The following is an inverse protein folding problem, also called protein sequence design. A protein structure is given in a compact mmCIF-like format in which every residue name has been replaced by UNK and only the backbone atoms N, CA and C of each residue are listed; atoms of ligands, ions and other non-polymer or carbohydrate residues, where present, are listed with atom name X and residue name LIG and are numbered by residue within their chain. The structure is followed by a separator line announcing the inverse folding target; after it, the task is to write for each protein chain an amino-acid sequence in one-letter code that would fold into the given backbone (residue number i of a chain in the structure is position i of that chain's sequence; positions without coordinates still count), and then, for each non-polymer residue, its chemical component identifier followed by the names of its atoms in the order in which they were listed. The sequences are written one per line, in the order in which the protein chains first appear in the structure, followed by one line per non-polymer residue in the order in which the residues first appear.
data_IF_310468567669
#
_entry.id   IF_310468567669
#
_cell.length_a   1.000
_cell.length_b   1.000
_cell.length_c   1.000
_cell.angle_alpha   90.00
_cell.angle_beta   90.00
_cell.angle_gamma   90.00
#
_symmetry.space_group_name_H-M   'P 1'
#
loop_
_entity.id
_entity.type
_entity.pdbx_description
1 polymer ?
#
# COMPACT_ATOMS: atom_id res chain seq x y z
N UNK A 1 11.27 -2.95 17.80
CA UNK A 1 10.66 -2.99 17.31
C UNK A 1 11.61 -3.74 15.60
N UNK A 2 10.91 -4.61 14.95
CA UNK A 2 11.89 -5.22 13.58
C UNK A 2 12.10 -4.56 12.81
N UNK A 3 11.98 -3.54 12.23
CA UNK A 3 11.84 -2.78 11.14
C UNK A 3 11.79 -1.05 11.67
N UNK A 4 12.80 -0.25 11.08
CA UNK A 4 12.86 1.50 11.30
C UNK A 4 12.08 2.13 10.35
N UNK A 5 11.66 1.80 9.33
CA UNK A 5 11.68 2.39 8.02
C UNK A 5 10.38 1.14 7.48
N UNK A 6 9.14 1.20 7.28
CA UNK A 6 8.22 0.91 6.53
C UNK A 6 7.55 1.23 5.25
N UNK A 7 7.46 0.83 4.36
CA UNK A 7 5.96 1.51 3.21
C UNK A 7 4.64 0.15 3.31
N UNK A 8 3.84 1.24 3.95
CA UNK A 8 2.50 0.22 4.08
C UNK A 8 1.75 0.57 2.86
N UNK A 9 1.51 -0.75 1.57
CA UNK A 9 0.92 -0.52 0.65
C UNK A 9 -1.20 -1.05 0.65
N UNK A 10 -1.79 -0.01 0.87
CA UNK A 10 -3.31 -0.50 0.66
C UNK A 10 -4.24 -0.10 -0.14
N UNK A 11 -4.88 -1.25 -0.49
CA UNK A 11 -6.20 -1.14 -1.49
C UNK A 11 -7.36 -0.01 -1.49
N UNK A 12 -7.43 0.95 -2.59
CA UNK A 12 -8.19 1.68 -2.26
C UNK A 12 -10.08 1.17 -1.63
N UNK A 13 -9.84 -0.17 -2.17
CA UNK A 13 -11.02 -1.12 -1.82
C UNK A 13 -11.12 -1.20 -0.03
N UNK A 14 -10.34 -1.11 0.29
CA UNK A 14 -9.98 -1.22 1.91
C UNK A 14 -10.79 0.10 2.50
N UNK A 15 -10.69 0.76 1.97
CA UNK A 15 -11.28 2.62 2.10
C UNK A 15 -12.91 2.31 1.80
N UNK A 16 -13.44 1.39 1.61
CA UNK A 16 -15.11 1.59 1.20
C UNK A 16 -15.64 1.26 2.33
N UNK A 17 -15.01 0.28 3.13
CA UNK A 17 -16.00 -0.55 4.28
C UNK A 17 -16.69 -1.33 3.61
N UNK A 18 -17.97 -1.28 4.53
CA UNK A 18 -19.03 -2.15 3.44
C UNK A 18 -19.61 -1.49 2.45
N UNK A 19 -19.13 -0.31 1.88
CA UNK A 19 -19.81 0.07 0.77
C UNK A 19 -19.92 -0.35 -0.33
N UNK A 20 -19.80 -0.56 -1.73
CA UNK A 20 -19.74 -0.61 -3.17
C UNK A 20 -18.74 0.25 -3.77
N UNK A 21 -18.74 1.57 -3.12
CA UNK A 21 -18.11 2.71 -3.81
C UNK A 21 -17.89 3.89 -2.69
N UNK A 22 -16.71 4.40 -3.13
CA UNK A 22 -16.08 5.81 -2.67
C UNK A 22 -15.62 5.15 -1.22
N UNK A 23 -15.30 6.23 -0.12
CA UNK A 23 -14.81 6.24 1.03
C UNK A 23 -15.40 6.42 2.19
N UNK A 24 -15.95 5.37 3.28
CA UNK A 24 -15.92 5.48 4.32
C UNK A 24 -15.64 5.84 5.37
N UNK A 25 -16.19 6.71 6.33
CA UNK A 25 -14.93 7.70 7.32
C UNK A 25 -15.31 6.61 8.38
N UNK A 26 -15.68 5.88 8.51
CA UNK A 26 -15.07 5.00 10.17
C UNK A 26 -14.20 4.35 9.62
N UNK A 27 -13.93 3.52 8.44
CA UNK A 27 -12.95 2.91 8.17
C UNK A 27 -11.08 3.71 8.02
N UNK A 28 -11.50 4.70 7.36
CA UNK A 28 -10.40 5.54 7.36
C UNK A 28 -10.24 5.71 8.73
N UNK A 29 -10.63 6.63 9.47
CA UNK A 29 -10.76 6.73 10.90
C UNK A 29 -10.22 5.47 11.82
N UNK A 30 -9.94 4.27 11.56
CA UNK A 30 -9.96 3.08 12.09
C UNK A 30 -8.42 2.63 11.86
N UNK A 31 -8.09 3.26 10.27
CA UNK A 31 -7.09 3.07 9.90
C UNK A 31 -5.58 4.33 10.31
N UNK A 32 -6.26 5.56 10.65
CA UNK A 32 -5.94 6.52 11.08
C UNK A 32 -5.13 6.32 12.72
N UNK A 33 -6.08 5.45 13.66
CA UNK A 33 -5.72 5.18 14.66
C UNK A 33 -4.91 4.13 14.78
N UNK A 34 -4.95 3.00 13.53
CA UNK A 34 -3.95 1.71 13.63
C UNK A 34 -2.54 2.09 13.40
N UNK A 35 -2.38 3.00 12.48
CA UNK A 35 -1.36 3.63 11.97
C UNK A 35 -0.73 5.27 13.32
N UNK A 36 -1.53 5.24 13.52
CA UNK A 36 -1.20 6.56 14.87
C UNK A 36 -0.38 5.58 16.05
N UNK A 37 -1.18 4.24 16.04
CA UNK A 37 -0.71 3.43 17.04
C UNK A 37 1.12 2.98 16.86
N UNK A 38 0.83 2.48 15.94
CA UNK A 38 2.19 1.50 15.46
C UNK A 38 3.96 3.02 15.24
N UNK A 39 2.98 4.61 14.48
CA UNK A 39 4.00 5.74 14.65
C UNK A 39 4.60 5.91 15.90
N UNK A 40 3.64 6.12 16.79
CA UNK A 40 4.25 6.03 18.44
C UNK A 40 4.95 5.33 18.79
N UNK A 41 5.35 4.34 18.26
CA UNK A 41 6.80 2.95 18.60
C UNK A 41 7.85 3.72 18.15
N UNK A 42 7.65 4.68 16.97
CA UNK A 42 9.02 5.61 16.59
C UNK A 42 9.17 5.07 15.39
N UNK A 43 8.62 3.98 14.44
CA UNK A 43 8.79 3.60 13.46
C UNK A 43 8.28 5.13 12.49
N UNK A 44 9.06 4.81 11.06
CA UNK A 44 9.07 6.01 10.20
C UNK A 44 8.11 5.36 8.79
N UNK A 45 6.82 5.40 8.40
CA UNK A 45 5.81 5.16 7.96
C UNK A 45 5.44 5.84 7.05
N UNK A 46 5.74 5.17 5.36
CA UNK A 46 4.92 5.69 4.05
C UNK A 46 4.07 4.77 3.73
N UNK A 47 3.18 5.84 3.37
CA UNK A 47 1.79 4.57 2.64
C UNK A 47 1.24 4.85 1.41
N UNK A 48 1.39 3.82 0.18
CA UNK A 48 0.59 4.11 -0.70
C UNK A 48 -0.84 3.13 -1.18
N UNK A 49 -1.39 4.26 -1.40
CA UNK A 49 -3.03 3.75 -1.07
C UNK A 49 -3.59 3.90 -3.18
N UNK A 50 -4.45 2.61 -3.58
CA UNK A 50 -4.65 2.63 -4.26
C UNK A 50 -6.14 3.19 -4.94
N UNK A 51 -6.53 3.44 -5.86
CA UNK A 51 -7.79 3.93 -6.29
C UNK A 51 -9.21 3.58 -6.74
N UNK A 52 -8.98 2.11 -6.13
CA UNK A 52 -9.96 1.22 -7.28
C UNK A 52 -11.02 1.24 -6.10
N UNK A 53 -11.57 1.77 -5.49
CA UNK A 53 -12.89 2.29 -4.77
C UNK A 53 -13.49 3.66 -5.39
N UNK A 54 -13.10 4.64 -6.09
CA UNK A 54 -13.10 5.44 -6.72
C UNK A 54 -13.55 5.58 -8.29
N UNK A 55 -12.10 4.73 -8.62
CA UNK A 55 -11.98 4.23 -10.61
C UNK A 55 -11.46 3.22 -10.74
N UNK A 56 -11.31 2.48 -11.79
CA UNK A 56 -11.08 1.21 -12.18
C UNK A 56 -10.55 1.27 -13.32
N UNK A 57 -9.19 1.70 -13.85
CA UNK A 57 -9.08 1.55 -15.24
C UNK A 57 -9.37 0.32 -15.89
N UNK A 58 -8.86 -0.84 -16.03
CA UNK A 58 -8.94 -2.06 -16.44
C UNK A 58 -10.35 -2.16 -16.83
N UNK A 59 -11.36 -2.13 -15.66
CA UNK A 59 -12.84 -1.74 -16.81
C UNK A 59 -13.34 -0.92 -17.37
N UNK A 60 -12.45 0.27 -17.44
CA UNK A 60 -12.68 1.43 -18.22
C UNK A 60 -12.22 1.00 -19.60
N UNK A 61 -11.31 0.82 -19.57
CA UNK A 61 -10.31 0.35 -20.58
C UNK A 61 -11.50 -0.97 -21.53
N UNK A 62 -11.81 -1.94 -20.48
CA UNK A 62 -12.78 -2.79 -21.48
C UNK A 62 -14.41 -2.30 -22.14
N UNK A 63 -14.51 -1.15 -21.47
CA UNK A 63 -15.62 -0.41 -22.25
C UNK A 63 -15.33 0.81 -23.26
N UNK A 64 -14.02 0.58 -23.80
CA UNK A 64 -13.09 1.22 -24.85
C UNK A 64 -12.70 2.76 -24.94
N UNK A 65 -12.34 2.75 -22.90
CA UNK A 65 -11.74 4.14 -22.90
C UNK A 65 -10.08 3.68 -23.23
N UNK A 66 -9.71 5.16 -23.95
CA UNK A 66 -7.95 4.84 -23.84
C UNK A 66 -7.45 4.41 -22.50
N UNK A 67 -6.48 3.61 -23.34
CA UNK A 67 -5.77 3.07 -21.39
C UNK A 67 -5.14 3.79 -20.33
N UNK A 68 -4.10 4.87 -21.09
CA UNK A 68 -3.40 6.17 -20.46
C UNK A 68 -4.58 6.98 -19.63
N UNK A 69 -5.38 7.14 -20.73
CA UNK A 69 -6.53 7.83 -20.19
C UNK A 69 -7.45 7.82 -18.76
N UNK A 70 -7.23 5.94 -18.72
CA UNK A 70 -8.01 5.63 -17.54
C UNK A 70 -6.86 5.42 -16.92
N UNK A 71 -5.76 5.07 -16.95
CA UNK A 71 -4.60 5.16 -16.09
C UNK A 71 -4.85 6.58 -15.06
N UNK A 72 -4.48 7.48 -15.94
CA UNK A 72 -4.32 8.94 -15.31
C UNK A 72 -5.81 9.16 -14.42
N UNK A 73 -6.94 8.88 -14.84
CA UNK A 73 -8.13 9.16 -13.69
C UNK A 73 -7.96 7.89 -12.57
N UNK A 74 -7.35 6.63 -12.73
CA UNK A 74 -6.99 6.22 -11.65
C UNK A 74 -5.91 6.42 -11.01
N UNK A 75 -4.78 7.49 -11.30
CA UNK A 75 -3.51 8.11 -10.49
C UNK A 75 -4.42 9.27 -9.55
N UNK A 76 -5.60 9.70 -10.36
CA UNK A 76 -6.58 10.85 -9.77
C UNK A 76 -7.21 10.47 -8.42
N UNK A 77 -7.42 9.04 -8.67
CA UNK A 77 -8.52 8.48 -7.54
C UNK A 77 -7.49 8.14 -6.60
N UNK A 78 -5.92 7.34 -6.83
CA UNK A 78 -5.23 7.80 -5.24
C UNK A 78 -4.79 8.72 -4.61
N UNK A 79 -4.95 10.13 -5.36
CA UNK A 79 -4.99 11.35 -4.80
C UNK A 79 -6.30 11.93 -3.60
N UNK A 80 -6.99 11.70 -4.16
CA UNK A 80 -8.62 12.11 -3.54
C UNK A 80 -8.32 11.01 -2.67
N UNK A 81 -8.08 9.40 -2.42
CA UNK A 81 -7.89 8.38 -1.12
C UNK A 81 -6.87 9.18 0.15
N UNK A 82 -5.77 9.51 -0.74
CA UNK A 82 -4.88 10.20 -0.25
C UNK A 82 -4.94 11.35 0.77
N UNK A 83 -5.76 12.08 -0.03
CA UNK A 83 -5.94 13.20 1.03
C UNK A 83 -7.47 12.95 2.04
N UNK A 84 -8.04 12.08 1.73
CA UNK A 84 -8.82 11.56 2.85
C UNK A 84 -8.06 11.02 3.88
N UNK A 85 -7.10 10.11 3.47
CA UNK A 85 -6.38 9.87 4.52
C UNK A 85 -5.88 10.73 5.68
N UNK A 86 -5.31 11.32 4.86
CA UNK A 86 -4.31 12.80 5.73
C UNK A 86 -5.31 13.48 6.84
N UNK A 87 -6.43 13.79 5.48
CA UNK A 87 -7.32 14.74 6.81
C UNK A 87 -7.51 13.96 7.87
N UNK A 88 -7.49 12.39 8.11
CA UNK A 88 -8.20 11.50 9.14
C UNK A 88 -6.62 11.47 9.90
N UNK A 89 -5.77 10.85 9.11
CA UNK A 89 -4.08 10.91 10.13
C UNK A 89 -4.02 12.31 11.08
N UNK A 90 -4.48 13.24 10.41
CA UNK A 90 -3.99 15.05 11.31
C UNK A 90 -4.98 15.33 12.29
N UNK A 91 -6.51 15.17 12.04
CA UNK A 91 -7.14 14.60 13.52
C UNK A 91 -7.11 13.77 14.44
N UNK A 92 -6.18 12.75 14.10
CA UNK A 92 -5.75 11.43 15.20
C UNK A 92 -4.41 12.32 16.07
N UNK A 93 -4.21 13.30 15.34
CA UNK A 93 -2.94 14.13 15.75
C UNK A 93 -1.31 13.55 15.27
N UNK A 94 -1.55 13.30 13.95
CA UNK A 94 -0.19 13.01 13.36
C UNK A 94 0.03 13.86 12.14
N UNK A 95 1.46 14.44 12.07
CA UNK A 95 1.83 15.00 11.23
C UNK A 95 2.28 14.53 9.76
N UNK A 96 1.57 14.63 8.62
CA UNK A 96 1.65 14.37 7.56
C UNK A 96 2.30 14.94 6.62
N UNK A 97 2.58 14.76 5.26
CA UNK A 97 2.66 14.66 3.96
C UNK A 97 2.41 13.91 3.12
N UNK A 98 1.68 14.95 2.09
CA UNK A 98 0.61 14.30 0.80
C UNK A 98 2.14 14.73 -0.22
N UNK A 99 2.96 13.71 -0.86
CA UNK A 99 3.51 13.76 -2.24
C UNK A 99 3.14 13.09 -3.55
N UNK A 100 2.96 14.15 -4.39
CA UNK A 100 2.69 13.33 -6.05
C UNK A 100 3.52 13.00 -7.22
N UNK A 101 3.57 12.18 -7.50
CA UNK A 101 4.22 12.00 -9.16
C UNK A 101 3.47 12.89 -9.72
N UNK A 102 2.31 13.16 -9.83
CA UNK A 102 1.72 14.43 -10.68
C UNK A 102 2.21 15.77 -10.15
N UNK A 103 2.56 16.88 -10.85
CA UNK A 103 2.50 17.78 -10.19
C UNK A 103 1.34 18.86 -9.97
N UNK A 104 0.72 18.72 -8.73
CA UNK A 104 -0.39 19.27 -8.27
C UNK A 104 -0.44 20.06 -7.21
N UNK A 105 0.80 21.41 -7.49
CA UNK A 105 1.38 21.91 -6.31
C UNK A 105 0.30 22.94 -5.33
N UNK A 106 -1.00 23.02 -5.77
CA UNK A 106 -2.11 23.78 -4.61
C UNK A 106 -2.43 22.99 -3.68
N UNK A 107 -2.38 21.49 -4.00
CA UNK A 107 -2.83 20.13 -3.44
C UNK A 107 -1.94 20.02 -2.44
N UNK A 108 -0.94 19.64 -3.13
CA UNK A 108 0.92 18.68 -2.53
C UNK A 108 1.36 19.26 -3.02
N UNK A 109 2.92 18.17 -2.13
CA UNK A 109 4.02 18.32 -2.78
C UNK A 109 4.65 17.72 -3.71
N UNK A 110 5.43 18.36 -4.65
CA UNK A 110 5.58 17.33 -5.98
C UNK A 110 6.47 15.75 -5.39
N UNK A 111 6.59 14.84 -5.42
CA UNK A 111 7.70 13.92 -5.17
C UNK A 111 8.89 14.24 -5.48
N UNK A 112 10.19 14.73 -4.70
CA UNK A 112 11.36 14.23 -4.69
C UNK A 112 11.88 13.56 -3.16
N UNK A 113 12.32 12.70 -3.71
CA UNK A 113 12.85 11.50 -2.65
C UNK A 113 14.16 12.02 -1.95
N UNK A 114 14.87 13.18 -1.45
CA UNK A 114 15.55 13.45 -0.62
C UNK A 114 14.20 14.02 0.28
N UNK A 115 13.17 14.79 -0.03
CA UNK A 115 12.25 15.90 0.69
C UNK A 115 11.47 14.58 1.38
N UNK A 116 10.88 13.52 0.50
CA UNK A 116 10.18 12.31 1.19
C UNK A 116 11.00 11.86 2.49
N UNK A 117 12.76 11.25 2.09
CA UNK A 117 13.24 10.91 3.24
C UNK A 117 13.55 11.69 4.25
N UNK A 118 13.40 12.96 3.78
CA UNK A 118 13.43 14.23 5.19
C UNK A 118 12.09 14.22 6.10
N UNK A 119 11.26 14.01 5.20
CA UNK A 119 9.82 14.27 6.13
C UNK A 119 9.50 12.42 7.03
N UNK A 120 9.69 11.68 6.61
CA UNK A 120 10.21 10.61 7.61
C UNK A 120 11.26 11.03 8.46
N UNK A 121 12.61 11.34 8.30
CA UNK A 121 13.37 11.63 9.38
C UNK A 121 12.93 12.35 10.54
N UNK A 122 12.23 12.88 10.24
CA UNK A 122 11.29 14.04 11.06
C UNK A 122 10.17 13.63 11.78
N UNK A 123 9.56 12.53 12.07
CA UNK A 123 8.75 11.94 12.27
C UNK A 123 7.77 12.45 11.46
N UNK A 124 7.23 12.56 10.42
CA UNK A 124 6.06 12.93 9.74
C UNK A 124 5.65 10.92 8.45
N UNK A 125 4.41 11.05 8.58
CA UNK A 125 4.03 9.72 7.87
C UNK A 125 3.75 10.54 7.09
N UNK A 126 4.63 9.81 5.63
CA UNK A 126 4.55 10.28 4.22
C UNK A 126 3.06 9.69 3.82
N UNK A 127 2.22 10.27 2.52
CA UNK A 127 1.73 9.25 1.85
C UNK A 127 1.96 9.85 0.53
N UNK A 128 1.95 8.90 -0.48
CA UNK A 128 2.41 8.81 -2.41
C UNK A 128 0.89 8.54 -2.60
N UNK A 129 0.81 9.81 -3.33
CA UNK A 129 -0.04 10.11 -4.33
C UNK A 129 0.04 9.92 -5.73
N UNK A 130 -0.76 9.57 -6.59
CA UNK A 130 -0.95 9.03 -8.04
C UNK A 130 0.11 8.74 -8.94
N UNK A 131 0.94 7.35 -7.90
CA UNK A 131 1.13 5.96 -8.37
C UNK A 131 2.76 6.59 -8.97
N UNK A 132 3.29 5.59 -9.87
CA UNK A 132 4.08 6.14 -10.38
C UNK A 132 4.03 7.47 -11.19
N UNK A 133 3.42 8.09 -11.62
CA UNK A 133 3.09 9.07 -12.64
C UNK A 133 2.78 8.50 -14.15
N UNK A 134 3.10 7.04 -13.98
CA UNK A 134 3.04 7.60 -15.57
C UNK A 134 2.03 6.05 -15.67
N UNK A 135 1.04 5.96 -16.82
CA UNK A 135 0.51 4.84 -17.56
C UNK A 135 1.02 3.65 -17.39
N UNK A 136 0.01 2.24 -17.36
CA UNK A 136 0.23 1.44 -17.38
C UNK A 136 1.30 0.26 -16.55
N UNK A 137 1.09 1.17 -15.40
CA UNK A 137 1.46 0.89 -13.65
C UNK A 137 0.65 0.96 -12.72
N UNK A 138 0.99 -0.27 -12.25
CA UNK A 138 -0.36 -0.34 -10.98
C UNK A 138 0.64 0.17 -9.78
N UNK A 139 -0.94 0.19 -8.70
CA UNK A 139 -0.42 1.02 -7.45
C UNK A 139 0.55 -0.04 -6.47
N UNK A 140 0.98 -1.30 -6.99
CA UNK A 140 1.59 -2.33 -6.29
C UNK A 140 3.40 -1.63 -6.41
N UNK A 141 3.40 -1.74 -8.21
CA UNK A 141 4.51 -1.25 -8.91
C UNK A 141 5.31 -0.17 -7.96
N UNK A 142 4.03 0.89 -8.13
CA UNK A 142 4.12 2.11 -7.47
C UNK A 142 5.02 1.90 -5.55
N UNK A 143 4.10 1.12 -5.31
CA UNK A 143 4.58 0.76 -4.10
C UNK A 143 5.91 0.04 -3.68
N UNK A 144 6.16 -0.65 -4.32
CA UNK A 144 7.82 -1.14 -5.15
C UNK A 144 8.70 0.22 -5.03
N UNK A 145 8.72 0.79 -6.10
CA UNK A 145 9.42 1.72 -6.42
C UNK A 145 9.63 2.57 -4.74
N UNK A 146 8.61 2.76 -4.71
CA UNK A 146 8.89 4.10 -3.12
C UNK A 146 9.44 3.77 -2.37
N UNK A 147 9.34 2.28 -1.98
CA UNK A 147 9.90 1.75 -0.90
C UNK A 147 10.95 1.62 -1.36
N UNK A 148 11.65 1.53 -2.06
CA UNK A 148 13.43 1.08 -2.86
C UNK A 148 13.78 2.66 -2.34
N UNK A 149 12.91 4.06 -2.99
CA UNK A 149 13.25 4.92 -3.31
C UNK A 149 13.92 5.15 -1.58
N UNK A 150 13.30 5.24 -1.27
CA UNK A 150 12.77 5.50 0.67
C UNK A 150 13.98 4.75 1.67
N UNK A 151 14.46 4.14 1.24
CA UNK A 151 15.08 2.55 1.72
C UNK A 151 14.40 1.91 2.96
N UNK A 152 13.08 2.08 2.52
CA UNK A 152 12.32 1.31 3.46
C UNK A 152 12.84 0.05 3.76
N UNK A 153 12.50 -0.83 4.81
CA UNK A 153 13.06 -2.29 5.46
C UNK A 153 12.35 -3.37 4.95
N UNK A 154 10.89 -2.64 4.53
CA UNK A 154 10.07 -3.92 4.02
C UNK A 154 8.63 -3.63 3.42
N UNK A 155 8.13 -4.04 2.29
CA UNK A 155 6.72 -3.16 2.15
C UNK A 155 5.99 -4.16 2.57
N UNK A 156 4.78 -3.81 3.34
CA UNK A 156 3.61 -4.47 4.07
C UNK A 156 2.53 -3.82 3.26
N UNK A 157 1.70 -4.79 2.57
CA UNK A 157 1.04 -5.07 1.84
C UNK A 157 -0.33 -5.73 2.72
N UNK A 158 -1.03 -4.61 3.11
CA UNK A 158 -2.33 -4.52 3.68
C UNK A 158 -3.65 -4.89 2.29
N UNK A 159 -4.36 -6.47 3.30
CA UNK A 159 -5.40 -6.85 1.97
C UNK A 159 -6.58 -7.22 3.15
N UNK A 160 -7.63 -8.05 2.45
CA UNK A 160 -8.71 -8.21 3.30
C UNK A 160 -8.22 -9.72 3.49
N UNK A 161 -7.51 -10.40 3.11
CA UNK A 161 -6.84 -11.75 3.20
C UNK A 161 -5.04 -11.62 4.20
N UNK A 162 -5.53 -12.76 5.30
CA UNK A 162 -4.17 -12.49 6.43
C UNK A 162 -3.11 -13.11 6.38
N UNK A 163 -3.10 -13.37 4.30
CA UNK A 163 -1.72 -14.01 3.97
C UNK A 163 -1.69 -14.70 2.68
N UNK A 164 -0.46 -15.31 1.97
CA UNK A 164 -0.86 -16.28 0.94
C UNK A 164 -0.90 -17.17 0.96
N UNK A 165 -2.14 -18.17 0.11
CA UNK A 165 -2.47 -19.44 0.47
C UNK A 165 -1.94 -20.88 -1.22
N UNK A 166 -1.98 -21.42 -0.53
CA UNK A 166 -1.70 -22.42 -1.90
C UNK A 166 -2.62 -22.92 -2.83
N UNK A 167 -4.12 -22.15 -2.26
CA UNK A 167 -5.13 -21.59 -3.42
C UNK A 167 -5.97 -20.63 -3.07
N UNK A 168 -7.02 -20.38 -3.80
CA UNK A 168 -7.92 -19.28 -3.16
C UNK A 168 -8.81 -20.33 -2.19
N UNK A 169 -8.39 -19.40 -0.98
CA UNK A 169 -9.25 -20.06 0.62
C UNK A 169 -10.79 -19.81 -0.06
N UNK A 170 -10.82 -18.85 -0.73
CA UNK A 170 -12.53 -18.56 -0.80
C UNK A 170 -13.24 -19.88 -1.65
N UNK A 171 -12.44 -20.45 -2.51
CA UNK A 171 -13.19 -21.16 -3.48
C UNK A 171 -12.25 -22.98 -2.82
N UNK A 172 -10.85 -22.78 -2.08
CA UNK A 172 -10.71 -24.12 -1.35
C UNK A 172 -10.62 -23.97 -0.26
N UNK A 173 -11.40 -24.95 0.56
CA UNK A 173 -11.66 -24.89 1.72
C UNK A 173 -9.97 -25.82 2.31
N UNK A 174 -9.47 -26.29 1.60
CA UNK A 174 -8.44 -27.02 2.30
C UNK A 174 -7.13 -26.71 2.06
N UNK A 175 -7.06 -25.07 1.11
CA UNK A 175 -6.20 -24.26 0.87
C UNK A 175 -5.72 -23.92 2.53
N UNK A 176 -4.12 -24.00 2.42
CA UNK A 176 -3.39 -23.39 3.86
C UNK A 176 -2.38 -22.21 3.57
N UNK A 177 -2.32 -21.86 4.72
CA UNK A 177 -1.37 -20.15 4.67
C UNK A 177 -0.11 -20.84 4.88
N UNK A 178 0.94 -19.94 3.84
CA UNK A 178 2.24 -19.74 4.19
C UNK A 178 2.61 -18.89 5.14
N UNK A 179 3.50 -19.13 6.01
CA UNK A 179 3.82 -18.54 6.96
C UNK A 179 5.31 -17.74 6.33
N UNK A 180 6.00 -18.18 5.03
CA UNK A 180 6.98 -17.62 4.67
C UNK A 180 6.62 -18.27 3.32
N UNK A 181 7.25 -17.55 2.30
CA UNK A 181 7.99 -18.27 0.78
C UNK A 181 8.69 -17.42 0.37
N UNK A 182 9.62 -17.81 -0.72
CA UNK A 182 10.43 -17.43 -1.68
C UNK A 182 10.08 -16.81 -3.03
N UNK A 183 10.43 -15.70 -3.11
CA UNK A 183 10.25 -15.38 -4.93
C UNK A 183 9.81 -16.22 -5.69
N UNK A 184 11.14 -16.96 -5.94
CA UNK A 184 10.99 -17.99 -6.81
C UNK A 184 9.95 -19.20 -6.53
N UNK A 185 9.48 -19.93 -5.20
CA UNK A 185 8.36 -20.39 -4.74
C UNK A 185 7.29 -19.41 -5.58
N UNK A 186 6.51 -18.32 -5.36
CA UNK A 186 5.30 -17.74 -5.43
C UNK A 186 6.12 -17.85 -7.27
N UNK A 187 6.44 -17.45 -7.96
CA UNK A 187 6.76 -17.59 -9.36
C UNK A 187 6.15 -19.23 -9.78
N UNK A 188 6.97 -20.19 -9.21
CA UNK A 188 7.11 -21.39 -9.71
C UNK A 188 5.31 -21.53 -9.63
N UNK A 189 5.17 -21.57 -8.69
CA UNK A 189 3.27 -21.69 -8.06
C UNK A 189 2.75 -21.12 -8.72
N UNK A 190 3.11 -20.03 -9.49
CA UNK A 190 1.71 -18.80 -10.02
C UNK A 190 0.93 -18.17 -8.93
N UNK A 191 1.56 -17.66 -8.37
CA UNK A 191 0.31 -17.39 -6.81
C UNK A 191 0.15 -15.74 -7.27
N UNK A 192 -0.30 -15.19 -7.17
CA UNK A 192 -0.98 -13.63 -7.14
C UNK A 192 -0.97 -12.93 -6.43
N UNK A 193 0.49 -12.54 -5.49
CA UNK A 193 0.78 -11.62 -4.31
C UNK A 193 0.81 -10.58 -5.11
N UNK A 194 1.83 -9.79 -5.92
CA UNK A 194 1.61 -8.21 -6.48
C UNK A 194 1.64 -8.65 -7.96
N UNK A 195 1.65 -7.24 -8.69
CA UNK A 195 1.55 -7.54 -10.14
C UNK A 195 3.45 -7.93 -10.56
N UNK A 196 3.86 -8.25 -12.00
CA UNK A 196 4.94 -8.67 -12.03
C UNK A 196 6.10 -7.91 -12.24
N UNK A 197 5.85 -6.92 -12.20
CA UNK A 197 7.17 -5.58 -12.26
C UNK A 197 7.05 -5.17 -10.81
N UNK A 198 6.11 -4.93 -9.99
CA UNK A 198 6.09 -4.94 -8.32
C UNK A 198 7.13 -5.91 -8.36
N UNK A 199 6.41 -7.34 -8.20
CA UNK A 199 7.17 -8.21 -7.46
C UNK A 199 8.70 -8.61 -8.05
N UNK A 200 9.25 -8.38 -9.41
CA UNK A 200 10.47 -8.22 -9.68
C UNK A 200 11.30 -7.70 -9.08
N UNK A 201 11.17 -6.05 -8.77
CA UNK A 201 11.62 -5.05 -8.23
C UNK A 201 12.36 -5.34 -6.68
N UNK A 202 10.95 -6.15 -6.51
CA UNK A 202 11.19 -5.83 -4.96
C UNK A 202 12.63 -7.30 -4.96
N UNK A 203 12.22 -8.63 -5.67
CA UNK A 203 12.99 -9.36 -5.57
C UNK A 203 14.46 -8.68 -5.92
N UNK A 204 14.56 -8.15 -7.18
CA UNK A 204 16.11 -7.42 -7.40
C UNK A 204 16.96 -6.55 -6.49
N UNK A 205 15.85 -6.14 -5.57
CA UNK A 205 16.61 -4.93 -4.58
C UNK A 205 16.26 -5.83 -3.12
N UNK A 206 16.21 -7.05 -2.85
CA UNK A 206 15.80 -7.97 -1.85
C UNK A 206 15.01 -7.32 -0.77
N UNK A 207 13.98 -6.76 -1.15
CA UNK A 207 13.40 -6.33 -0.48
C UNK A 207 11.84 -6.78 0.24
N UNK A 208 11.71 -7.32 1.62
CA UNK A 208 10.92 -8.41 1.56
C UNK A 208 9.25 -7.91 1.51
N UNK A 209 8.56 -8.50 1.21
CA UNK A 209 7.17 -8.24 1.55
C UNK A 209 6.53 -8.78 2.51
N UNK A 210 5.21 -8.49 3.65
CA UNK A 210 4.82 -8.79 4.14
C UNK A 210 3.00 -8.72 4.02
N UNK A 211 2.43 -10.04 3.54
CA UNK A 211 1.25 -9.42 3.04
C UNK A 211 0.01 -10.61 4.21
N UNK A 212 -0.82 -9.43 4.72
CA UNK A 212 -1.49 -9.54 6.28
C UNK A 212 -2.97 -9.05 5.49
N UNK A 213 -3.99 -9.13 6.77
CA UNK A 213 -5.25 -8.51 6.86
C UNK A 213 -5.40 -7.00 7.94
N UNK A 214 -5.43 -6.24 6.65
CA UNK A 214 -5.39 -4.50 7.89
C UNK A 214 -6.89 -4.78 8.27
N UNK A 215 -7.99 -5.09 7.93
CA UNK A 215 -9.03 -5.09 8.88
C UNK A 215 -9.29 -5.40 10.05
N UNK A 216 -8.12 -6.46 10.29
CA UNK A 216 -8.87 -6.70 11.26
C UNK A 216 -7.41 -5.72 12.74
N UNK A 217 -8.04 -5.16 13.48
CA UNK A 217 -7.46 -4.00 14.13
C UNK A 217 -6.47 -5.09 15.64
N UNK A 218 -5.74 -4.30 15.52
CA UNK A 218 -4.01 -4.67 15.99
C UNK A 218 -3.11 -5.30 14.64
N UNK A 219 -3.57 -6.03 13.51
CA UNK A 219 -2.34 -6.51 13.33
C UNK A 219 -1.32 -6.04 12.56
N UNK A 220 -1.56 -4.71 12.31
CA UNK A 220 -0.43 -4.19 11.83
C UNK A 220 0.51 -3.44 13.05
N UNK A 221 0.41 -3.32 14.07
CA UNK A 221 0.94 -3.19 15.14
C UNK A 221 1.43 -4.72 15.73
N UNK A 222 1.15 -5.71 15.80
CA UNK A 222 1.93 -6.97 15.89
C UNK A 222 3.14 -7.45 14.61
N UNK A 223 2.87 -7.03 13.74
CA UNK A 223 3.91 -7.38 12.21
C UNK A 223 5.05 -5.85 12.92
N UNK A 224 4.88 -4.73 13.15
CA UNK A 224 5.68 -4.11 13.76
C UNK A 224 6.56 -4.06 14.83
N UNK A 225 5.77 -5.07 15.58
CA UNK A 225 6.27 -5.89 16.49
C UNK A 225 7.28 -7.14 15.98
N UNK A 226 7.29 -7.23 15.21
CA UNK A 226 8.21 -8.46 14.20
C UNK A 226 7.23 -9.78 14.64
N UNK A 227 5.92 -9.91 15.27
CA UNK A 227 5.10 -11.28 15.44
C UNK A 227 4.91 -11.88 13.82
N UNK A 228 4.67 -13.08 13.90
CA UNK A 228 4.74 -14.10 12.37
C UNK A 228 3.32 -13.48 12.01
N UNK A 229 2.56 -12.49 11.56
CA UNK A 229 1.10 -12.43 11.09
C UNK A 229 1.28 -12.21 9.47
N UNK A 230 0.98 -12.72 9.19
CA UNK A 230 0.86 -12.97 7.50
C UNK A 230 1.33 -13.87 7.03
N UNK A 231 1.58 -13.59 5.83
CA UNK A 231 3.04 -13.84 4.67
C UNK A 231 4.28 -13.55 4.99
N UNK A 232 5.08 -13.81 5.06
CA UNK A 232 7.25 -13.22 4.77
C UNK A 232 6.87 -13.50 3.41
N UNK A 233 7.33 -12.98 2.36
CA UNK A 233 7.91 -13.26 0.65
C UNK A 233 9.57 -12.54 0.75
N UNK A 234 10.71 -13.61 0.86
CA UNK A 234 11.56 -13.08 1.02
C UNK A 234 12.33 -13.68 -0.14
N UNK A 235 14.13 -13.28 -0.50
CA UNK A 235 14.87 -14.22 -1.06
C UNK A 235 15.33 -15.42 -0.76
#
# INVERSE_FOLDING_TARGET
MKYKRILLKLSGESLMGDKQYGIDNARVKQYAEDIKAVHAQGLEIAIVIGGGNIFRGLSAEKSGMDRAQADYMGMLATVINSMALQDALEKVGLKTRLLTAIKMEQICEPFIRRRAVRHLEKGRVVIFGAGTGNPYFTTDSAAALRAIEIKADVVLKGTRVDGIYTADPEKDPTATRYSEISFKEVYAKGLNVMDMTAFTLCEENELPIIVFDMNKHGNFMKIAQGEEIGTLVKG
#
